data_IF_295208334879
#
_entry.id   IF_295208334879
#
_cell.length_a   1.000
_cell.length_b   1.000
_cell.length_c   1.000
_cell.angle_alpha   90.00
_cell.angle_beta   90.00
_cell.angle_gamma   90.00
#
_symmetry.space_group_name_H-M   'P 1'
#
loop_
_entity.id
_entity.type
_entity.pdbx_description
1 polymer ?
#
# COMPACT_ATOMS: atom_id res chain seq x y z
N UNK A 1 -5.97 -8.20 1.70
CA UNK A 1 -6.79 -9.25 2.27
C UNK A 1 -8.03 -8.39 2.24
N UNK A 2 -8.56 -7.32 2.98
CA UNK A 2 -9.88 -7.14 3.03
C UNK A 2 -10.85 -6.37 1.34
N UNK A 3 -9.82 -5.92 1.03
CA UNK A 3 -10.64 -5.29 -0.33
C UNK A 3 -10.91 -6.65 -1.05
N UNK A 4 -9.95 -7.84 -1.00
CA UNK A 4 -10.53 -9.06 -1.79
C UNK A 4 -11.47 -9.86 -0.91
N UNK A 5 -11.64 -9.82 0.05
CA UNK A 5 -12.69 -10.26 1.80
C UNK A 5 -14.10 -9.11 1.32
N UNK A 6 -13.63 -8.16 0.97
CA UNK A 6 -14.40 -6.96 0.57
C UNK A 6 -15.64 -7.30 -0.26
N UNK A 7 -14.38 -7.49 -1.58
CA UNK A 7 -15.15 -7.77 -3.05
C UNK A 7 -15.73 -9.18 -2.81
N UNK A 8 -15.25 -10.24 -1.72
CA UNK A 8 -15.99 -11.13 -1.91
C UNK A 8 -17.44 -11.26 -1.31
N UNK A 9 -17.35 -10.23 -0.07
CA UNK A 9 -18.41 -10.10 0.70
C UNK A 9 -19.61 -9.07 0.23
N UNK A 10 -19.00 -8.47 -0.52
CA UNK A 10 -19.56 -7.41 -1.65
C UNK A 10 -20.51 -8.79 -2.86
N UNK A 11 -19.97 -9.32 -2.79
CA UNK A 11 -20.68 -10.74 -3.99
C UNK A 11 -21.42 -11.62 -3.38
N UNK A 12 -21.35 -11.79 -2.00
CA UNK A 12 -22.40 -12.64 -1.23
C UNK A 12 -23.44 -11.40 -0.87
N UNK A 13 -23.12 -10.08 -0.52
CA UNK A 13 -24.40 -9.29 -0.56
C UNK A 13 -25.05 -8.51 -1.45
N UNK A 14 -24.27 -8.90 -2.47
CA UNK A 14 -25.26 -8.28 -3.93
C UNK A 14 -25.86 -9.76 -4.41
N UNK A 15 -25.66 -11.11 -3.76
CA UNK A 15 -26.59 -11.91 -4.05
C UNK A 15 -28.07 -12.06 -2.59
N UNK A 16 -27.89 -11.48 -1.66
CA UNK A 16 -28.24 -11.43 -0.29
C UNK A 16 -29.37 -10.10 -0.24
N UNK A 17 -29.31 -8.93 -1.52
CA UNK A 17 -29.42 -7.59 -1.20
C UNK A 17 -29.33 -6.84 -0.11
N UNK A 18 -28.34 -7.15 0.74
CA UNK A 18 -27.91 -6.25 1.77
C UNK A 18 -26.35 -5.45 1.66
N UNK A 19 -26.64 -4.12 1.29
CA UNK A 19 -25.52 -3.33 1.46
C UNK A 19 -24.61 -3.40 3.01
N UNK A 20 -23.18 -3.07 2.36
CA UNK A 20 -22.67 -2.99 3.12
C UNK A 20 -22.45 -1.78 4.22
N UNK A 21 -22.74 -1.69 5.19
CA UNK A 21 -22.78 -0.86 6.00
C UNK A 21 -24.39 -0.27 6.51
N UNK A 22 -24.89 -1.21 5.94
CA UNK A 22 -26.92 -0.98 6.23
C UNK A 22 -27.38 -1.20 8.05
N UNK A 23 -26.24 -2.00 8.40
CA UNK A 23 -26.74 -2.57 9.94
C UNK A 23 -26.47 -0.94 10.67
N UNK A 24 -25.16 -0.52 10.52
CA UNK A 24 -24.99 0.93 11.21
C UNK A 24 -25.79 1.74 10.74
N UNK A 25 -26.31 1.66 9.34
CA UNK A 25 -27.13 2.87 9.15
C UNK A 25 -28.22 2.59 9.99
N UNK A 26 -28.69 1.33 10.30
CA UNK A 26 -30.35 1.07 10.89
C UNK A 26 -30.39 1.50 12.44
N UNK A 27 -28.76 1.24 12.64
CA UNK A 27 -28.46 1.44 14.37
C UNK A 27 -28.61 3.06 14.52
N UNK A 28 -28.20 4.11 13.53
CA UNK A 28 -28.42 5.61 13.52
C UNK A 28 -29.87 5.35 13.62
N UNK A 29 -30.28 5.44 12.55
CA UNK A 29 -31.91 5.53 12.84
C UNK A 29 -32.96 5.13 13.89
N UNK A 30 -32.74 3.94 14.25
CA UNK A 30 -33.07 3.47 15.72
C UNK A 30 -32.76 4.24 16.94
N UNK A 31 -31.50 4.93 16.69
CA UNK A 31 -31.11 5.54 17.71
C UNK A 31 -31.44 6.81 17.57
N UNK A 32 -31.64 7.37 16.99
CA UNK A 32 -32.79 8.55 16.99
C UNK A 32 -33.93 8.53 17.00
N UNK A 33 -34.60 7.45 16.47
CA UNK A 33 -36.06 7.02 16.78
C UNK A 33 -36.44 6.94 18.10
N UNK A 34 -35.17 6.94 19.35
CA UNK A 34 -35.05 6.35 20.84
C UNK A 34 -34.67 7.32 21.21
N UNK A 35 -34.53 8.88 20.88
CA UNK A 35 -33.52 9.94 20.71
C UNK A 35 -32.49 9.64 21.86
N UNK A 36 -31.42 8.66 21.49
CA UNK A 36 -30.29 8.39 22.17
C UNK A 36 -28.97 9.06 21.26
N UNK A 37 -28.40 9.38 22.28
CA UNK A 37 -26.43 10.03 22.07
C UNK A 37 -26.12 9.09 20.77
N UNK A 38 -25.46 9.56 19.76
CA UNK A 38 -24.20 8.64 18.92
C UNK A 38 -23.34 9.20 18.54
N UNK A 39 -22.34 8.44 18.99
CA UNK A 39 -20.83 8.43 18.61
C UNK A 39 -20.25 7.70 17.64
N UNK A 40 -19.79 8.59 16.44
CA UNK A 40 -18.80 8.03 15.62
C UNK A 40 -17.62 7.42 16.34
N UNK A 41 -17.44 6.10 16.84
CA UNK A 41 -16.18 5.14 17.30
C UNK A 41 -15.14 4.96 16.35
N UNK A 42 -15.28 5.01 14.86
CA UNK A 42 -14.10 4.74 14.09
C UNK A 42 -13.03 5.89 13.85
N UNK A 43 -11.89 5.45 13.77
CA UNK A 43 -10.99 6.07 13.27
C UNK A 43 -11.35 6.83 11.46
N UNK A 44 -10.65 8.17 11.38
CA UNK A 44 -10.92 8.92 10.14
C UNK A 44 -10.25 7.98 9.10
N UNK A 45 -10.60 7.79 7.56
CA UNK A 45 -10.37 7.16 6.91
C UNK A 45 -9.42 7.45 6.33
N UNK A 46 -9.07 8.65 6.10
CA UNK A 46 -7.93 9.23 5.96
C UNK A 46 -6.89 8.98 6.29
N UNK A 47 -6.54 9.22 7.91
CA UNK A 47 -5.82 8.71 8.73
C UNK A 47 -5.38 7.15 8.48
N UNK A 48 -6.07 6.63 8.32
CA UNK A 48 -6.10 5.28 8.14
C UNK A 48 -4.99 4.69 7.33
N UNK A 49 -5.72 5.50 5.99
CA UNK A 49 -5.11 4.93 4.79
C UNK A 49 -3.42 5.44 4.48
N UNK A 50 -3.34 7.15 5.55
CA UNK A 50 -2.47 7.23 5.47
C UNK A 50 -1.30 6.52 5.82
N UNK A 51 -1.47 5.97 7.48
CA UNK A 51 -0.88 4.91 8.15
C UNK A 51 -0.33 3.92 7.57
N UNK A 52 -1.24 3.26 7.12
CA UNK A 52 -1.55 1.78 6.06
C UNK A 52 -0.20 2.39 5.00
N UNK A 53 -0.51 3.67 4.22
CA UNK A 53 0.50 4.11 3.45
C UNK A 53 2.13 4.18 4.31
N UNK A 54 1.99 4.85 5.09
CA UNK A 54 3.08 4.73 5.94
C UNK A 54 4.17 4.02 6.71
N UNK A 55 2.75 2.62 6.74
CA UNK A 55 3.61 1.62 7.33
C UNK A 55 4.17 0.53 6.13
N UNK A 56 3.57 0.47 4.77
CA UNK A 56 4.17 0.05 3.54
C UNK A 56 5.63 0.65 3.48
N UNK A 57 6.47 -0.18 3.74
CA UNK A 57 7.84 -0.03 2.71
C UNK A 57 7.84 -0.72 1.16
N UNK A 58 9.10 0.24 0.49
CA UNK A 58 9.09 0.08 -0.85
C UNK A 58 9.04 -1.50 -1.40
N UNK A 59 9.37 -2.61 -0.33
CA UNK A 59 10.23 -3.90 -0.36
C UNK A 59 8.79 -4.51 -0.38
N UNK A 60 7.98 -3.91 0.43
CA UNK A 60 6.31 -4.72 1.25
C UNK A 60 5.25 -4.54 0.22
N UNK A 61 5.39 -2.95 -0.71
CA UNK A 61 4.34 -2.77 -1.79
C UNK A 61 5.01 -3.70 -3.40
N UNK A 62 6.19 -3.80 -3.25
CA UNK A 62 6.50 -4.57 -4.41
C UNK A 62 6.21 -5.83 -4.37
N UNK A 63 6.24 -6.61 -3.34
CA UNK A 63 5.78 -7.98 -2.85
C UNK A 63 4.84 -8.19 -3.05
N UNK A 64 3.81 -6.99 -2.59
CA UNK A 64 2.16 -6.51 -3.14
C UNK A 64 1.65 -6.79 -4.17
N UNK A 65 2.96 -6.55 -4.98
CA UNK A 65 2.17 -6.36 -6.19
C UNK A 65 2.80 -7.32 -6.91
N UNK A 66 3.72 -8.00 -6.77
CA UNK A 66 4.56 -9.58 -7.16
C UNK A 66 3.75 -10.87 -7.25
N UNK A 67 3.33 -10.51 -5.96
CA UNK A 67 2.47 -11.57 -5.31
C UNK A 67 0.94 -11.89 -5.79
N UNK A 68 0.67 -10.61 -6.53
CA UNK A 68 -1.05 -10.21 -7.29
C UNK A 68 -0.18 -10.68 -8.78
N UNK A 69 0.50 -10.04 -9.44
CA UNK A 69 1.01 -10.00 -10.52
C UNK A 69 1.08 -12.01 -10.90
N UNK A 70 1.83 -13.05 -9.54
CA UNK A 70 2.11 -13.63 -9.58
C UNK A 70 1.12 -14.89 -9.35
N UNK A 71 -0.44 -14.41 -8.99
CA UNK A 71 -1.76 -14.60 -8.97
C UNK A 71 -2.46 -15.09 -9.97
N UNK A 72 -1.51 -13.81 -11.26
CA UNK A 72 -2.14 -14.09 -12.98
C UNK A 72 -1.08 -15.44 -13.02
N UNK A 73 -0.18 -15.26 -12.74
CA UNK A 73 0.58 -16.54 -14.01
C UNK A 73 0.34 -17.77 -13.04
N UNK A 74 0.35 -18.36 -12.48
CA UNK A 74 -0.89 -19.31 -11.78
C UNK A 74 -1.48 -19.71 -13.31
N UNK A 75 -1.27 -20.80 -13.65
CA UNK A 75 -2.42 -20.69 -14.94
C UNK A 75 -3.25 -21.80 -14.34
N UNK A 76 -4.81 -21.09 -15.17
CA UNK A 76 -5.68 -21.54 -14.61
C UNK A 76 -5.69 -24.08 -14.69
N UNK A 77 -5.39 -24.67 -14.48
CA UNK A 77 -6.33 -25.84 -14.42
C UNK A 77 -6.30 -25.80 -13.09
N UNK A 78 -7.22 -25.45 -12.00
CA UNK A 78 -7.87 -25.40 -10.81
C UNK A 78 -8.66 -26.83 -10.74
N UNK A 79 -8.30 -27.89 -9.87
CA UNK A 79 -8.59 -29.29 -10.07
C UNK A 79 -9.73 -29.09 -9.12
N UNK A 80 -11.06 -30.28 -9.16
CA UNK A 80 -11.20 -30.81 -8.56
C UNK A 80 -11.19 -30.30 -6.54
N UNK A 81 -9.97 -30.93 -7.16
CA UNK A 81 -9.17 -31.33 -5.75
C UNK A 81 -8.92 -30.19 -4.74
N UNK A 82 -8.26 -28.96 -5.71
CA UNK A 82 -8.06 -28.05 -5.22
C UNK A 82 -8.72 -26.67 -4.79
N UNK A 83 -10.45 -26.90 -5.66
CA UNK A 83 -11.88 -26.54 -5.07
C UNK A 83 -12.18 -26.92 -3.65
N UNK A 84 -11.76 -28.32 -3.64
CA UNK A 84 -12.44 -28.56 -2.62
C UNK A 84 -11.36 -28.55 -0.94
N UNK A 85 -9.79 -28.18 -1.06
CA UNK A 85 -9.02 -27.79 -0.30
C UNK A 85 -9.34 -25.99 0.04
N UNK A 86 -9.83 -25.48 -1.51
CA UNK A 86 -9.88 -24.26 -0.93
C UNK A 86 -11.36 -23.83 0.02
N UNK A 87 -12.32 -25.11 -0.36
CA UNK A 87 -13.45 -25.03 0.49
C UNK A 87 -12.92 -25.16 2.32
N UNK A 88 -12.31 -25.70 2.35
CA UNK A 88 -11.38 -26.14 3.88
C UNK A 88 -10.92 -24.89 4.72
N UNK A 89 -11.22 -24.53 5.82
CA UNK A 89 -10.90 -23.64 6.61
C UNK A 89 -9.35 -23.29 6.59
N UNK A 90 -8.71 -24.74 6.72
CA UNK A 90 -7.25 -24.44 7.14
C UNK A 90 -6.59 -23.51 5.64
N UNK A 91 -6.84 -24.03 4.83
CA UNK A 91 -6.63 -23.79 3.72
C UNK A 91 -6.79 -21.95 3.14
N UNK A 92 -8.36 -21.50 3.26
CA UNK A 92 -8.11 -20.14 4.17
C UNK A 92 -7.22 -19.45 4.67
N UNK A 93 -7.01 -20.30 6.22
CA UNK A 93 -6.28 -19.29 7.10
C UNK A 93 -5.10 -19.51 6.79
N UNK A 94 -4.42 -20.74 5.81
CA UNK A 94 -3.12 -20.70 5.57
C UNK A 94 -2.63 -19.21 4.21
N UNK A 95 -3.63 -19.07 3.54
CA UNK A 95 -3.45 -18.08 2.19
C UNK A 95 -3.76 -16.72 3.05
N UNK A 96 -4.55 -16.58 4.56
CA UNK A 96 -4.52 -15.27 4.99
C UNK A 96 -3.28 -15.13 5.93
N UNK A 97 -2.45 -16.57 6.40
CA UNK A 97 -1.15 -16.29 7.23
C UNK A 97 -0.33 -16.00 6.37
N UNK A 98 0.07 -16.32 5.39
CA UNK A 98 0.52 -15.92 4.07
C UNK A 98 0.81 -14.66 3.87
N UNK A 99 -0.66 -13.98 3.75
CA UNK A 99 -0.77 -12.52 3.48
C UNK A 99 -0.59 -12.08 4.46
N UNK A 100 -0.58 -12.45 5.54
CA UNK A 100 -0.21 -11.45 7.23
C UNK A 100 0.81 -11.55 7.35
N UNK A 101 1.53 -12.31 6.91
CA UNK A 101 2.74 -12.75 7.12
C UNK A 101 4.18 -11.84 5.57
N UNK A 102 3.57 -11.76 4.67
CA UNK A 102 4.07 -10.83 3.74
C UNK A 102 4.05 -9.39 4.08
N UNK A 103 2.64 -8.99 5.13
CA UNK A 103 2.82 -7.50 5.01
C UNK A 103 2.32 -7.00 6.13
N UNK A 104 2.51 -7.63 7.21
CA UNK A 104 2.85 -7.23 8.86
C UNK A 104 1.96 -5.87 9.37
N UNK A 105 2.90 -5.14 8.74
CA UNK A 105 2.18 -3.54 8.74
C UNK A 105 1.05 -2.98 7.95
N UNK A 106 0.54 -3.85 6.73
CA UNK A 106 -1.02 -3.60 6.67
C UNK A 106 -2.13 -4.20 7.69
N UNK A 107 -1.33 -5.59 8.01
CA UNK A 107 -2.45 -5.57 9.11
C UNK A 107 -2.40 -4.72 10.39
N UNK A 108 -1.40 -4.46 10.89
CA UNK A 108 -1.45 -3.61 11.91
C UNK A 108 -2.01 -2.41 11.93
N UNK A 109 -1.64 -1.67 10.69
CA UNK A 109 -2.35 -0.29 10.41
C UNK A 109 -3.96 -0.40 10.21
N UNK A 110 -4.07 -0.96 9.46
CA UNK A 110 -5.58 -1.43 8.84
C UNK A 110 -6.31 -1.87 9.97
N UNK A 111 -6.06 -2.85 11.13
CA UNK A 111 -6.78 -3.83 11.77
C UNK A 111 -6.46 -3.91 13.22
N UNK A 112 -5.36 -4.13 13.31
CA UNK A 112 -4.81 -4.15 15.18
C UNK A 112 -5.08 -2.56 15.56
N UNK A 113 -4.60 -1.52 14.74
CA UNK A 113 -4.65 -0.11 15.20
C UNK A 113 -5.80 0.69 15.34
N UNK A 114 -7.28 -0.15 14.59
CA UNK A 114 -8.33 0.29 14.29
C UNK A 114 -9.44 -0.59 15.54
N UNK A 115 -8.67 -1.46 16.21
CA UNK A 115 -9.36 -2.67 17.79
C UNK A 115 -9.29 -2.02 18.18
N UNK A 116 -7.74 -1.27 18.38
CA UNK A 116 -7.68 -0.48 19.84
C UNK A 116 -8.33 0.64 19.84
N UNK A 117 -8.16 1.32 18.82
CA UNK A 117 -9.10 2.81 18.69
C UNK A 117 -10.52 2.47 18.72
N UNK A 118 -11.29 1.46 18.51
CA UNK A 118 -12.77 1.39 18.48
C UNK A 118 -12.49 1.23 19.90
N UNK A 119 -12.01 0.33 20.97
CA UNK A 119 -12.08 -0.18 22.46
C UNK A 119 -11.63 0.71 22.77
N UNK A 120 -10.82 2.07 23.03
CA UNK A 120 -10.43 3.12 23.50
C UNK A 120 -11.83 3.86 23.59
N UNK A 121 -12.39 4.52 21.97
CA UNK A 121 -13.24 5.38 21.89
C UNK A 121 -14.42 4.76 22.21
N UNK A 122 -14.73 3.53 22.99
CA UNK A 122 -15.90 2.59 23.42
C UNK A 122 -15.75 2.60 24.88
N UNK A 123 -14.36 2.71 25.42
CA UNK A 123 -14.43 2.91 27.17
C UNK A 123 -14.63 4.73 27.51
N UNK A 124 -13.85 5.20 26.20
CA UNK A 124 -14.15 6.76 26.92
C UNK A 124 -15.60 7.47 26.44
N UNK A 125 -16.07 6.84 26.24
CA UNK A 125 -17.80 7.13 25.40
C UNK A 125 -18.70 7.54 27.26
N UNK A 126 -19.24 8.27 27.01
CA UNK A 126 -20.23 8.72 28.16
C UNK A 126 -21.52 7.64 28.34
N UNK A 127 -21.85 7.53 29.62
CA UNK A 127 -22.63 6.97 29.42
C UNK A 127 -22.45 5.22 30.36
N UNK A 128 -23.46 5.00 31.19
CA UNK A 128 -23.17 3.74 32.20
C UNK A 128 -23.32 2.41 31.28
N UNK A 129 -23.82 2.69 30.45
CA UNK A 129 -24.63 1.18 29.45
C UNK A 129 -24.27 1.96 27.74
N UNK A 130 -23.36 1.14 27.24
CA UNK A 130 -23.07 1.53 26.22
C UNK A 130 -23.22 0.12 25.10
N UNK A 131 -24.29 0.66 23.88
CA UNK A 131 -24.49 -0.70 23.35
C UNK A 131 -23.43 -0.08 21.45
N UNK A 132 -22.42 -0.54 21.50
CA UNK A 132 -21.11 -1.03 20.31
C UNK A 132 -21.71 -1.69 18.85
N UNK A 133 -21.68 -0.74 18.08
CA UNK A 133 -22.25 -1.54 17.06
C UNK A 133 -21.13 -1.57 15.46
N UNK A 134 -20.45 -2.42 15.53
CA UNK A 134 -18.96 -3.21 15.35
C UNK A 134 -19.41 -4.05 13.69
N UNK A 135 -18.35 -4.21 13.09
CA UNK A 135 -18.43 -4.85 11.77
C UNK A 135 -17.37 -5.89 12.56
N UNK A 136 -18.10 -7.42 12.13
CA UNK A 136 -18.12 -8.54 12.85
C UNK A 136 -16.57 -8.90 13.27
N UNK A 137 -15.64 -8.32 12.47
CA UNK A 137 -14.56 -8.59 12.03
C UNK A 137 -13.42 -8.33 13.43
N UNK A 138 -13.93 -6.90 13.67
CA UNK A 138 -13.13 -6.15 15.10
C UNK A 138 -14.03 -7.09 16.07
N UNK A 139 -14.84 -7.54 16.29
CA UNK A 139 -14.99 -7.60 17.63
C UNK A 139 -14.03 -8.89 18.48
N UNK A 140 -13.58 -9.91 17.91
CA UNK A 140 -12.44 -10.11 18.65
C UNK A 140 -11.27 -9.60 19.00
N UNK A 141 -10.96 -8.59 18.43
CA UNK A 141 -10.05 -7.63 18.47
C UNK A 141 -9.97 -6.43 19.67
N UNK A 142 -11.75 -5.97 19.10
CA UNK A 142 -12.40 -5.03 20.50
C UNK A 142 -12.20 -5.80 21.48
N UNK A 143 -12.67 -7.08 22.49
CA UNK A 143 -12.87 -7.65 23.58
C UNK A 143 -11.55 -7.86 23.82
N UNK A 144 -10.61 -7.61 23.11
CA UNK A 144 -8.99 -8.20 23.66
C UNK A 144 -8.45 -6.77 24.54
N UNK A 145 -8.48 -5.66 23.91
CA UNK A 145 -8.27 -4.53 24.08
C UNK A 145 -8.85 -3.65 24.98
N UNK A 146 -10.33 -4.30 24.87
CA UNK A 146 -11.02 -3.46 26.27
C UNK A 146 -10.64 -3.55 27.68
N UNK A 147 -10.88 -2.23 28.31
CA UNK A 147 -10.20 -2.56 29.51
C UNK A 147 -8.67 -2.34 29.49
N UNK A 148 -7.90 -1.99 28.64
CA UNK A 148 -6.41 -1.59 28.74
C UNK A 148 -6.35 -0.12 28.46
N UNK A 149 -5.08 0.12 29.04
CA UNK A 149 -4.66 1.52 28.75
C UNK A 149 -4.37 2.17 27.12
N UNK A 150 -4.92 2.50 26.36
CA UNK A 150 -4.52 2.78 24.76
C UNK A 150 -4.53 4.61 24.88
N UNK A 151 -3.38 4.89 24.15
CA UNK A 151 -2.71 6.25 23.85
C UNK A 151 -3.55 6.34 22.47
N UNK A 152 -4.58 7.28 22.29
CA UNK A 152 -5.36 7.13 21.10
C UNK A 152 -4.38 8.44 20.57
N UNK A 153 -3.86 9.04 20.64
CA UNK A 153 -2.87 10.38 20.22
C UNK A 153 -1.59 9.63 19.61
N UNK A 154 -1.15 8.23 19.78
CA UNK A 154 -0.58 7.98 19.80
C UNK A 154 -0.81 6.91 17.84
N UNK A 155 -2.14 6.75 18.18
CA UNK A 155 -2.94 5.86 16.96
C UNK A 155 -3.67 7.06 16.10
N UNK A 156 -3.42 8.41 16.11
CA UNK A 156 -3.95 9.32 15.14
C UNK A 156 -2.23 10.11 14.75
N UNK A 157 -1.10 9.55 15.10
CA UNK A 157 -0.09 10.32 14.63
C UNK A 157 0.94 9.78 13.58
N UNK A 158 1.15 9.72 12.35
CA UNK A 158 2.39 8.61 12.04
C UNK A 158 3.72 8.74 12.54
N UNK A 159 3.82 7.53 13.07
CA UNK A 159 5.09 7.21 13.75
C UNK A 159 6.43 7.68 12.65
N UNK A 160 7.09 8.34 13.58
CA UNK A 160 8.56 8.85 12.56
C UNK A 160 9.61 7.79 12.35
N UNK A 161 10.14 7.61 11.47
CA UNK A 161 11.00 6.61 10.49
C UNK A 161 12.39 6.05 11.96
N UNK A 162 13.23 4.92 12.60
CA UNK A 162 14.07 5.14 13.04
C UNK A 162 15.13 5.31 13.23
N UNK A 163 15.75 6.40 14.19
CA UNK A 163 17.11 6.95 13.41
C UNK A 163 18.45 5.86 12.64
N UNK A 164 18.22 4.56 13.18
CA UNK A 164 19.16 3.58 12.67
C UNK A 164 18.79 3.20 11.11
N UNK A 165 17.89 3.35 10.67
CA UNK A 165 17.13 3.38 9.41
C UNK A 165 17.27 4.25 8.38
N UNK A 166 17.15 5.81 8.94
CA UNK A 166 17.79 6.83 8.21
C UNK A 166 19.71 6.88 8.11
N UNK A 167 20.33 6.32 9.01
CA UNK A 167 21.71 6.03 8.52
C UNK A 167 22.15 5.07 7.36
N UNK A 168 21.29 3.98 7.49
CA UNK A 168 21.48 3.11 6.61
C UNK A 168 20.93 3.43 5.13
N UNK A 169 19.72 4.06 5.29
CA UNK A 169 19.47 4.57 3.88
C UNK A 169 20.14 5.67 3.18
N UNK A 170 20.66 5.88 3.95
CA UNK A 170 21.93 7.17 3.16
C UNK A 170 22.91 6.57 2.56
N UNK A 171 23.67 5.60 2.85
CA UNK A 171 24.91 4.75 2.40
C UNK A 171 24.96 4.56 1.37
N UNK A 172 23.82 4.01 0.66
CA UNK A 172 23.75 4.11 -1.07
C UNK A 172 24.27 5.32 -1.89
N UNK A 173 23.36 6.20 -1.31
CA UNK A 173 23.66 7.76 -2.54
C UNK A 173 24.77 8.37 -2.13
N UNK A 174 25.65 8.41 -0.31
CA UNK A 174 26.82 8.32 0.04
C UNK A 174 27.84 7.72 -1.06
N UNK A 175 27.68 6.50 -1.03
CA UNK A 175 28.79 5.37 -1.82
C UNK A 175 28.21 6.19 -3.09
N UNK A 176 27.59 6.12 -3.95
CA UNK A 176 27.43 6.84 -5.65
C UNK A 176 27.76 7.96 -5.76
N UNK A 177 27.67 8.94 -4.82
CA UNK A 177 28.10 10.48 -4.93
C UNK A 177 29.90 10.39 -4.51
N UNK A 178 30.57 9.61 -3.54
CA UNK A 178 31.70 9.45 -3.40
C UNK A 178 32.18 8.88 -4.86
N UNK A 179 31.29 7.79 -5.34
CA UNK A 179 32.15 7.29 -6.59
C UNK A 179 32.35 8.75 -7.33
N UNK A 180 31.58 9.10 -8.15
CA UNK A 180 31.31 9.95 -8.73
C UNK A 180 32.45 11.45 -8.33
N UNK A 181 32.62 11.25 -7.34
CA UNK A 181 33.59 12.73 -6.66
C UNK A 181 35.16 11.97 -7.39
N UNK A 182 34.99 10.95 -6.37
CA UNK A 182 36.34 9.78 -7.01
C UNK A 182 36.86 9.97 -7.88
N UNK A 183 35.91 9.69 -9.26
CA UNK A 183 36.36 9.26 -10.63
C UNK A 183 36.62 11.03 -11.14
N UNK A 184 36.42 11.89 -10.47
CA UNK A 184 36.66 13.61 -11.03
C UNK A 184 37.94 13.57 -10.33
N UNK A 185 38.41 13.11 -9.49
CA UNK A 185 39.87 13.06 -9.15
C UNK A 185 41.15 12.33 -9.59
N UNK A 186 40.80 11.26 -9.97
CA UNK A 186 41.06 10.35 -10.86
C UNK A 186 40.74 10.06 -12.48
N UNK A 187 40.24 10.29 -12.88
CA UNK A 187 39.87 9.58 -14.24
C UNK A 187 39.50 10.78 -14.71
N UNK A 188 39.56 11.89 -14.49
CA UNK A 188 39.27 13.55 -15.05
C UNK A 188 37.69 13.64 -14.84
N UNK A 189 36.99 14.59 -15.55
CA UNK A 189 36.03 15.43 -15.48
C UNK A 189 34.96 15.03 -16.69
N UNK A 190 35.55 14.20 -17.74
CA UNK A 190 35.22 13.34 -18.94
C UNK A 190 33.96 12.43 -17.91
N UNK A 191 35.13 11.22 -17.90
CA UNK A 191 34.53 10.54 -16.96
C UNK A 191 33.50 10.34 -16.04
N UNK A 192 33.58 11.50 -14.78
CA UNK A 192 32.64 11.92 -13.83
C UNK A 192 30.95 11.92 -14.99
N UNK A 193 31.12 12.98 -15.68
CA UNK A 193 30.28 13.25 -16.78
C UNK A 193 29.32 11.62 -17.11
N UNK A 194 30.25 10.60 -17.70
CA UNK A 194 29.79 9.36 -18.01
C UNK A 194 28.82 8.66 -17.19
N UNK A 195 29.49 8.94 -15.66
CA UNK A 195 29.26 8.52 -14.24
C UNK A 195 27.96 8.47 -14.27
N UNK A 196 27.66 9.86 -14.44
CA UNK A 196 26.17 10.72 -13.87
C UNK A 196 25.20 10.15 -15.32
N UNK A 197 25.86 10.39 -16.38
CA UNK A 197 24.72 9.75 -17.27
C UNK A 197 24.68 8.54 -17.05
N UNK A 198 25.67 7.51 -16.96
CA UNK A 198 24.89 6.05 -16.77
C UNK A 198 24.08 6.03 -15.37
N UNK A 199 24.56 6.65 -14.29
CA UNK A 199 23.37 6.84 -13.02
C UNK A 199 21.94 7.09 -13.20
N UNK A 200 22.29 8.38 -14.23
CA UNK A 200 20.71 9.11 -15.22
C UNK A 200 20.08 7.77 -15.94
N UNK A 201 20.89 7.09 -16.81
CA UNK A 201 20.01 6.48 -17.89
C UNK A 201 19.68 5.15 -17.00
N UNK A 202 20.35 4.97 -16.05
CA UNK A 202 20.41 3.35 -15.23
C UNK A 202 18.93 3.29 -14.58
N UNK A 203 18.66 4.21 -13.97
CA UNK A 203 17.51 4.72 -13.18
C UNK A 203 16.03 5.25 -14.15
N UNK A 204 16.47 5.88 -15.02
CA UNK A 204 15.31 6.82 -15.94
C UNK A 204 14.40 5.72 -16.79
N UNK A 205 15.74 4.56 -17.64
CA UNK A 205 14.25 3.98 -18.71
C UNK A 205 14.20 2.53 -17.97
N UNK A 206 14.71 1.78 -16.55
CA UNK A 206 13.58 0.56 -16.13
C UNK A 206 12.69 1.36 -15.63
N UNK A 207 12.52 2.74 -14.90
CA UNK A 207 11.29 3.29 -13.93
C UNK A 207 10.37 4.00 -15.34
N UNK A 208 10.83 4.55 -16.37
CA UNK A 208 10.13 4.81 -17.17
C UNK A 208 9.16 3.81 -18.04
N UNK A 209 10.17 2.31 -18.11
CA UNK A 209 9.15 1.25 -18.68
C UNK A 209 8.10 0.33 -17.80
N UNK A 210 8.47 0.94 -16.05
CA UNK A 210 7.00 0.57 -15.33
C UNK A 210 6.35 1.46 -15.19
N UNK A 211 6.08 2.36 -15.36
CA UNK A 211 4.96 3.46 -15.76
C UNK A 211 4.72 2.96 -17.17
N UNK A 212 5.35 2.86 -18.04
CA UNK A 212 4.53 2.01 -19.63
C UNK A 212 3.76 1.00 -19.28
N UNK A 213 4.78 -0.19 -18.48
CA UNK A 213 3.78 -1.45 -18.33
C UNK A 213 2.64 -1.21 -17.22
N UNK A 214 2.51 0.04 -16.54
CA UNK A 214 1.44 -0.19 -15.92
C UNK A 214 0.53 1.02 -16.76
N UNK A 215 0.62 0.89 -17.99
CA UNK A 215 -0.20 1.86 -18.88
C UNK A 215 -0.79 3.01 -18.52
N UNK A 216 0.77 4.14 -18.02
CA UNK A 216 0.93 5.81 -17.10
C UNK A 216 0.72 6.28 -18.41
N UNK A 217 -0.35 7.52 -18.64
CA UNK A 217 -0.26 8.53 -19.23
C UNK A 217 1.36 9.04 -19.19
N UNK A 218 1.41 9.84 -20.51
CA UNK A 218 2.69 10.07 -20.83
C UNK A 218 3.26 10.94 -20.34
N UNK A 219 2.64 11.85 -19.49
CA UNK A 219 3.16 13.16 -18.55
C UNK A 219 3.92 12.53 -17.43
N UNK A 220 2.79 11.52 -16.96
CA UNK A 220 3.46 10.26 -15.77
C UNK A 220 4.63 9.28 -16.62
N UNK A 221 4.91 8.97 -16.98
CA UNK A 221 5.78 8.26 -17.72
C UNK A 221 7.26 9.32 -17.44
N UNK A 222 6.92 10.62 -18.43
CA UNK A 222 8.12 11.66 -18.14
C UNK A 222 8.89 11.88 -16.74
N UNK A 223 7.64 11.72 -15.80
CA UNK A 223 7.97 12.31 -14.49
C UNK A 223 8.77 11.35 -13.67
N UNK A 224 8.24 9.88 -14.11
CA UNK A 224 9.10 8.88 -13.35
C UNK A 224 10.34 8.58 -14.27
N UNK A 225 10.73 9.15 -15.31
CA UNK A 225 11.91 9.08 -15.89
C UNK A 225 13.11 10.26 -14.97
N UNK A 226 11.97 11.37 -14.62
CA UNK A 226 13.06 12.61 -13.78
C UNK A 226 13.52 12.11 -13.14
N UNK A 227 12.20 11.78 -12.11
CA UNK A 227 12.28 11.63 -10.46
C UNK A 227 13.24 10.33 -10.31
N UNK A 228 13.06 9.48 -11.23
CA UNK A 228 13.67 8.51 -10.60
C UNK A 228 15.55 8.36 -10.41
N UNK A 229 16.58 9.01 -11.08
CA UNK A 229 17.46 8.95 -10.78
C UNK A 229 18.06 10.33 -9.62
N UNK A 230 16.89 10.91 -9.45
CA UNK A 230 17.19 12.06 -7.92
C UNK A 230 16.51 11.22 -6.71
N UNK A 231 15.58 10.46 -7.12
CA UNK A 231 14.94 9.77 -5.43
C UNK A 231 15.50 8.54 -5.24
N UNK A 232 16.07 7.98 -6.26
CA UNK A 232 17.06 6.73 -6.14
C UNK A 232 18.40 7.34 -5.32
N UNK A 233 18.83 8.27 -4.83
CA UNK A 233 19.45 9.53 -3.63
C UNK A 233 19.04 9.74 -2.75
N UNK A 234 17.71 9.46 -2.65
CA UNK A 234 16.65 10.09 -1.79
C UNK A 234 16.11 8.59 -0.98
N UNK A 235 17.05 8.63 0.48
CA UNK A 235 16.11 7.21 0.76
C UNK A 235 14.53 7.51 1.24
N UNK A 236 14.10 8.70 0.91
CA UNK A 236 12.55 8.82 1.91
C UNK A 236 11.75 9.03 0.37
N UNK A 237 11.92 9.26 -0.36
CA UNK A 237 10.90 9.61 -1.60
C UNK A 237 11.26 8.43 -2.66
N UNK A 238 10.40 7.36 -3.18
CA UNK A 238 10.90 7.10 -4.22
C UNK A 238 10.07 7.13 -5.56
N UNK A 239 10.50 6.91 -6.69
CA UNK A 239 10.36 7.74 -8.25
C UNK A 239 8.78 7.44 -8.67
N UNK A 240 8.29 6.16 -7.82
CA UNK A 240 6.87 5.76 -8.11
C UNK A 240 5.93 6.55 -7.13
N UNK A 241 6.37 7.04 -5.65
CA UNK A 241 5.52 8.29 -5.59
C UNK A 241 5.47 9.33 -6.22
N UNK A 242 6.36 9.80 -7.14
CA UNK A 242 6.23 10.71 -7.42
C UNK A 242 5.63 10.71 -8.73
N UNK A 243 5.09 9.62 -9.61
CA UNK A 243 5.07 9.55 -10.80
C UNK A 243 3.08 9.21 -10.01
N UNK A 244 2.91 8.11 -9.52
CA UNK A 244 1.85 8.01 -8.97
C UNK A 244 0.64 8.94 -8.61
N UNK A 245 1.74 10.13 -7.67
CA UNK A 245 1.02 11.52 -7.58
C UNK A 245 0.35 12.53 -8.73
N UNK A 246 1.41 12.30 -10.24
CA UNK A 246 1.24 12.98 -11.38
C UNK A 246 0.22 12.12 -11.73
N UNK A 247 0.39 10.95 -11.70
CA UNK A 247 -1.02 9.95 -12.57
C UNK A 247 -2.30 10.12 -11.52
N UNK A 248 -2.45 10.05 -10.38
CA UNK A 248 -3.31 10.70 -9.72
C UNK A 248 -4.15 12.20 -9.97
N UNK A 249 -3.37 13.13 -10.04
CA UNK A 249 -3.50 14.50 -10.40
C UNK A 249 -4.29 14.78 -11.63
N UNK A 250 -3.57 13.82 -12.67
CA UNK A 250 -4.58 14.02 -14.34
C UNK A 250 -5.33 12.91 -14.30
N UNK A 251 -5.36 11.98 -13.56
CA UNK A 251 -6.43 10.81 -13.50
C UNK A 251 -6.85 10.57 -12.17
N UNK A 252 -7.72 11.75 -11.31
CA UNK A 252 -8.25 11.49 -10.25
C UNK A 252 -9.17 10.77 -10.12
N UNK A 253 -8.92 9.70 -9.05
CA UNK A 253 -10.05 8.79 -8.36
C UNK A 253 -11.32 9.43 -8.45
N UNK A 254 -12.63 8.40 -8.75
CA UNK A 254 -14.00 9.01 -7.64
C UNK A 254 -13.98 7.82 -6.33
N UNK A 255 -15.15 8.52 -6.29
CA UNK A 255 -15.38 6.99 -5.27
C UNK A 255 -16.15 6.04 -5.64
N UNK A 256 -16.88 6.02 -6.65
CA UNK A 256 -17.04 4.69 -7.41
C UNK A 256 -15.62 4.05 -7.26
N UNK A 257 -14.26 4.21 -7.87
CA UNK A 257 -13.08 3.68 -8.61
C UNK A 257 -12.77 2.59 -6.64
N UNK A 258 -13.00 3.01 -5.40
CA UNK A 258 -13.04 2.83 -4.52
C UNK A 258 -14.51 1.31 -4.41
N UNK A 259 -15.00 1.90 -4.30
CA UNK A 259 -15.82 0.87 -4.23
C UNK A 259 -16.01 -0.18 -4.89
N UNK A 260 -15.69 -0.40 -6.36
CA UNK A 260 -15.35 -1.26 -6.90
C UNK A 260 -14.16 -2.62 -7.40
N UNK A 261 -12.79 -1.59 -6.70
CA UNK A 261 -11.60 -1.91 -6.33
C UNK A 261 -11.65 -3.69 -6.32
N UNK A 262 -12.46 -4.23 -5.22
CA UNK A 262 -12.72 -5.96 -5.06
C UNK A 262 -13.11 -6.20 -5.82
N UNK A 263 -13.81 -5.80 -6.88
CA UNK A 263 -14.12 -6.46 -8.28
C UNK A 263 -13.33 -6.93 -9.34
N UNK A 264 -12.39 -5.18 -9.36
CA UNK A 264 -11.99 -4.79 -10.33
C UNK A 264 -10.65 -6.13 -10.26
N UNK A 265 -9.95 -5.98 -9.20
CA UNK A 265 -9.07 -6.64 -9.02
C UNK A 265 -8.69 -8.24 -9.29
N UNK A 266 -10.06 -8.71 -9.31
CA UNK A 266 -10.02 -9.67 -9.75
C UNK A 266 -9.62 -10.74 -11.34
N UNK A 267 -9.56 -9.24 -12.12
CA UNK A 267 -9.16 -9.79 -13.15
C UNK A 267 -7.93 -8.60 -13.99
N UNK A 268 -7.30 -9.59 -15.15
CA UNK A 268 -6.16 -8.45 -15.30
C UNK A 268 -7.22 -7.48 -15.93
N UNK A 269 -7.68 -6.98 -16.79
CA UNK A 269 -8.17 -5.94 -17.24
C UNK A 269 -8.75 -4.79 -16.58
N UNK A 270 -9.44 -5.52 -15.25
CA UNK A 270 -10.10 -4.54 -14.47
C UNK A 270 -8.76 -3.85 -13.37
N UNK A 271 -7.67 -4.26 -13.01
CA UNK A 271 -6.53 -3.71 -12.67
C UNK A 271 -6.62 -2.41 -13.40
N UNK A 272 -6.46 -2.56 -14.62
CA UNK A 272 -5.59 -1.61 -15.07
C UNK A 272 -6.90 -0.86 -15.58
N UNK A 273 -7.78 -1.29 -15.56
CA UNK A 273 -8.95 -0.55 -15.96
C UNK A 273 -9.36 0.84 -14.71
N UNK A 274 -9.41 0.16 -13.65
CA UNK A 274 -9.66 1.13 -12.39
C UNK A 274 -8.44 2.08 -12.08
N UNK A 275 -9.45 2.95 -12.35
CA UNK A 275 -8.26 4.61 -11.59
C UNK A 275 -7.09 4.53 -10.87
N UNK A 276 -8.01 3.98 -9.35
CA UNK A 276 -7.23 3.32 -8.17
C UNK A 276 -6.29 2.88 -8.33
N UNK A 277 -6.37 1.44 -8.79
CA UNK A 277 -5.58 0.22 -9.40
C UNK A 277 -4.41 0.60 -9.82
N UNK A 278 -4.88 0.87 -11.38
CA UNK A 278 -3.90 1.63 -11.86
C UNK A 278 -3.17 2.68 -11.31
N UNK A 279 -3.23 3.52 -10.58
CA UNK A 279 -2.21 4.41 -9.54
C UNK A 279 -1.25 3.36 -8.84
N UNK A 280 -1.88 2.74 -8.06
CA UNK A 280 -1.23 2.02 -7.73
C UNK A 280 -0.28 0.66 -8.15
N UNK A 281 -0.45 0.42 -9.71
CA UNK A 281 0.51 -0.55 -10.32
C UNK A 281 1.74 0.87 -11.02
N UNK A 282 1.34 2.22 -11.02
CA UNK A 282 1.80 3.21 -11.67
C UNK A 282 3.22 2.88 -10.42
N UNK A 283 2.59 3.27 -9.22
CA UNK A 283 3.77 3.42 -8.38
C UNK A 283 4.61 2.30 -7.92
N UNK A 284 4.37 1.03 -7.92
CA UNK A 284 4.50 -0.27 -7.90
C UNK A 284 5.84 -0.45 -9.11
N UNK A 285 5.25 -0.82 -10.36
CA UNK A 285 6.06 -1.17 -11.10
C UNK A 285 7.44 0.53 -11.40
N UNK A 286 6.91 0.95 -11.39
CA UNK A 286 7.60 2.44 -11.13
C UNK A 286 8.84 2.34 -10.01
N UNK A 287 8.71 1.84 -9.27
CA UNK A 287 9.26 1.59 -7.92
C UNK A 287 10.52 0.33 -8.28
N UNK A 288 10.27 -0.36 -8.65
CA UNK A 288 10.43 -2.01 -9.29
C UNK A 288 11.71 -1.31 -10.02
N UNK A 289 11.65 -0.90 -11.30
CA UNK A 289 12.29 -0.17 -12.04
C UNK A 289 13.00 0.76 -11.46
N UNK A 290 12.93 1.77 -11.03
CA UNK A 290 14.28 2.25 -9.98
C UNK A 290 15.25 1.14 -9.29
N UNK A 291 14.51 0.74 -8.77
CA UNK A 291 15.37 -0.34 -7.93
C UNK A 291 16.31 -1.06 -8.62
N UNK A 292 15.56 -2.24 -10.04
CA UNK A 292 16.78 -1.91 -10.97
C UNK A 292 17.64 -1.64 -11.58
N UNK A 293 16.87 -0.29 -11.81
CA UNK A 293 17.84 0.74 -11.99
C UNK A 293 18.94 1.14 -11.17
N UNK A 294 18.93 1.00 -9.99
CA UNK A 294 19.97 1.27 -8.72
C UNK A 294 21.07 0.07 -8.85
N UNK A 295 20.53 -1.12 -8.94
CA UNK A 295 21.45 -2.21 -9.15
C UNK A 295 21.95 -2.32 -10.01
N UNK A 296 21.25 -2.01 -11.29
CA UNK A 296 22.55 -2.18 -12.36
C UNK A 296 23.50 -0.45 -12.60
N UNK A 297 23.19 0.67 -11.92
CA UNK A 297 23.54 1.81 -11.86
C UNK A 297 24.85 1.93 -11.05
N UNK A 298 24.62 1.16 -9.97
CA UNK A 298 25.94 1.08 -9.06
C UNK A 298 27.37 0.56 -9.82
N UNK A 299 27.25 -0.70 -10.47
CA UNK A 299 28.16 -1.59 -11.52
C UNK A 299 28.81 -0.72 -12.26
N UNK A 300 27.60 0.08 -12.84
CA UNK A 300 28.10 0.80 -14.45
C UNK A 300 28.69 2.00 -14.22
N UNK A 301 28.44 2.75 -12.67
CA UNK A 301 29.09 3.92 -12.34
C UNK A 301 30.98 3.38 -12.16
N UNK A 302 30.89 2.27 -11.11
CA UNK A 302 31.62 1.72 -10.83
C UNK A 302 33.03 1.55 -11.85
N UNK A 303 32.20 0.72 -12.88
CA UNK A 303 33.01 0.25 -14.38
C UNK A 303 33.84 1.75 -14.86
N UNK A 304 33.53 2.68 -14.90
CA UNK A 304 34.28 4.19 -15.30
C UNK A 304 35.34 4.46 -14.32
N UNK A 305 35.32 3.98 -13.27
CA UNK A 305 36.38 4.64 -12.14
C UNK A 305 37.61 4.06 -12.71
#
# INVERSE_FOLDING_TARGET
AQLLLAGFQKKLGNKLDIKPGAEMMRALSVASELNKATIMADREVKTTLKRTWASLGAFSLIKLVGAMIGSLFVKNDITEEEIERLKSSDALEEMMKELSDAIPGVKTALIDERDRYLAAKIQSSPGNKIVAIVGAGHVPGIKNHIGSEIDLASLEIIPPSSPVSKIIAWTIPLVIIGMIVYGFFTAGSSSSIDMIQAWVLANSIPAGIGALLALARPLTIVAAMIAAPITSLNPFIAAGWVAGLVEAMISKPRVSDFETIGDDVGSISGIWRNRLSRILLVIALTNLGSVIGTLIGIPMVASLL
#
